data_IF_695343480397
#
_entry.id   IF_695343480397
#
_cell.length_a   1.000
_cell.length_b   1.000
_cell.length_c   1.000
_cell.angle_alpha   90.00
_cell.angle_beta   90.00
_cell.angle_gamma   90.00
#
_symmetry.space_group_name_H-M   'P 1'
#
loop_
_entity.id
_entity.type
_entity.pdbx_description
1 polymer ?
#
# COMPACT_ATOMS: atom_id res chain seq x y z
N UNK A 1 -10.27 39.18 32.49
CA UNK A 1 -10.03 40.67 32.90
C UNK A 1 -11.37 41.62 32.81
N UNK A 2 -12.00 41.76 33.40
CA UNK A 2 -13.42 42.21 33.41
C UNK A 2 -13.28 44.02 33.19
N UNK A 3 -13.80 44.47 32.70
CA UNK A 3 -13.63 46.18 32.48
C UNK A 3 -14.42 46.32 32.97
N UNK A 4 -14.16 47.08 33.94
CA UNK A 4 -15.19 47.82 34.66
C UNK A 4 -16.14 49.10 34.16
N UNK A 5 -16.90 49.31 34.03
CA UNK A 5 -17.68 50.60 33.09
C UNK A 5 -18.21 51.37 33.83
N UNK A 6 -18.34 52.00 33.86
CA UNK A 6 -18.53 53.65 34.65
C UNK A 6 -20.01 53.56 34.42
N UNK A 7 -20.56 54.59 35.94
CA UNK A 7 -22.02 54.73 35.64
C UNK A 7 -22.05 56.32 35.12
N UNK A 8 -23.43 56.75 34.43
CA UNK A 8 -23.09 57.97 34.10
C UNK A 8 -23.14 59.52 34.79
N UNK A 9 -23.55 58.96 36.52
CA UNK A 9 -23.41 59.76 37.18
C UNK A 9 -22.04 60.19 37.69
N UNK A 10 -20.83 59.22 37.16
CA UNK A 10 -19.42 59.20 37.47
C UNK A 10 -18.53 59.71 36.31
N UNK A 11 -19.07 60.88 35.29
CA UNK A 11 -18.34 61.30 34.63
C UNK A 11 -18.64 62.84 34.86
N UNK A 12 -17.44 63.77 34.72
CA UNK A 12 -17.69 65.05 34.88
C UNK A 12 -18.24 65.64 32.98
N UNK A 13 -18.52 66.76 33.16
CA UNK A 13 -18.97 67.40 31.86
C UNK A 13 -18.20 67.28 30.94
N UNK A 14 -16.53 67.79 31.39
CA UNK A 14 -15.54 67.22 30.25
C UNK A 14 -15.16 66.70 29.86
N UNK A 15 -15.91 65.34 30.52
CA UNK A 15 -15.35 64.41 30.00
C UNK A 15 -16.33 63.85 28.97
N UNK A 16 -17.53 64.15 28.98
CA UNK A 16 -18.76 63.71 28.00
C UNK A 16 -18.35 64.65 27.08
N UNK A 17 -17.84 65.90 27.21
CA UNK A 17 -17.40 67.13 25.89
C UNK A 17 -16.28 65.81 25.14
N UNK A 18 -15.11 65.57 26.02
CA UNK A 18 -14.21 64.95 24.98
C UNK A 18 -14.53 63.54 24.37
N UNK A 19 -15.84 63.13 24.88
CA UNK A 19 -16.45 61.82 24.18
C UNK A 19 -17.54 62.02 23.02
N UNK A 20 -18.23 63.20 22.94
CA UNK A 20 -19.05 63.69 21.78
C UNK A 20 -17.71 64.09 20.79
N UNK A 21 -16.31 65.14 20.98
CA UNK A 21 -15.45 65.21 20.06
C UNK A 21 -14.76 63.99 19.80
N UNK A 22 -14.61 62.78 20.43
CA UNK A 22 -14.02 61.22 19.73
C UNK A 22 -15.38 60.84 18.60
N UNK A 23 -16.02 61.40 19.43
CA UNK A 23 -17.47 60.31 18.32
C UNK A 23 -17.58 61.40 16.43
N UNK A 24 -17.44 62.47 17.26
CA UNK A 24 -17.06 63.63 16.10
C UNK A 24 -16.61 63.37 15.20
N UNK A 25 -14.91 62.77 15.42
CA UNK A 25 -13.70 62.53 15.23
C UNK A 25 -13.56 61.17 14.14
N UNK A 26 -14.87 60.04 14.26
CA UNK A 26 -14.68 59.40 13.70
C UNK A 26 -14.99 57.75 14.44
N UNK A 27 -14.59 58.20 15.66
CA UNK A 27 -14.20 57.12 16.63
C UNK A 27 -15.57 56.06 16.65
N UNK A 28 -15.84 54.66 16.54
CA UNK A 28 -16.95 53.74 16.53
C UNK A 28 -17.50 53.39 17.73
N UNK A 29 -18.50 53.10 18.10
CA UNK A 29 -19.11 52.65 19.37
C UNK A 29 -18.46 52.13 20.32
N UNK A 30 -17.98 50.52 19.92
CA UNK A 30 -17.26 49.81 20.62
C UNK A 30 -15.52 50.32 21.03
N UNK A 31 -15.01 51.49 20.19
CA UNK A 31 -13.88 51.67 20.56
C UNK A 31 -13.99 53.10 21.96
N UNK A 32 -15.18 53.84 21.94
CA UNK A 32 -15.62 54.79 22.67
C UNK A 32 -15.98 53.95 24.18
N UNK A 33 -16.63 53.09 23.85
CA UNK A 33 -17.18 53.02 25.13
C UNK A 33 -15.78 51.96 25.94
N UNK A 34 -14.43 51.60 25.30
CA UNK A 34 -13.17 51.01 26.00
C UNK A 34 -12.74 52.11 26.23
N UNK A 35 -12.46 53.43 25.66
CA UNK A 35 -12.03 54.42 25.86
C UNK A 35 -12.42 55.28 26.93
N UNK A 36 -13.55 55.27 27.08
CA UNK A 36 -14.29 56.09 28.06
C UNK A 36 -14.44 55.41 28.98
N UNK A 37 -14.52 53.63 29.33
CA UNK A 37 -15.16 53.21 30.18
C UNK A 37 -16.41 53.25 30.49
N UNK A 38 -17.30 53.62 29.41
CA UNK A 38 -18.83 53.64 29.63
C UNK A 38 -19.40 52.62 28.72
N UNK A 39 -20.46 52.43 29.36
CA UNK A 39 -21.63 51.67 28.51
C UNK A 39 -22.36 52.50 27.41
N UNK A 40 -22.63 51.64 26.06
CA UNK A 40 -23.00 52.42 24.75
C UNK A 40 -24.65 52.72 25.16
N UNK A 41 -25.07 52.79 26.33
CA UNK A 41 -26.00 53.38 26.33
C UNK A 41 -26.41 54.56 27.09
N UNK A 42 -25.56 54.92 27.74
CA UNK A 42 -25.22 56.18 28.32
C UNK A 42 -24.15 57.06 27.05
N UNK A 43 -23.69 56.37 26.10
CA UNK A 43 -23.03 57.35 24.80
C UNK A 43 -24.47 58.07 24.05
N UNK A 44 -25.30 56.64 24.17
CA UNK A 44 -26.49 57.70 22.85
C UNK A 44 -26.98 58.16 23.79
N UNK A 45 -27.24 58.29 25.30
CA UNK A 45 -28.05 59.37 25.48
C UNK A 45 -27.06 61.27 25.93
N UNK A 46 -25.82 60.93 25.99
CA UNK A 46 -24.89 61.50 25.72
C UNK A 46 -24.64 62.47 24.55
N UNK A 47 -24.62 61.65 23.24
CA UNK A 47 -25.17 62.09 22.11
C UNK A 47 -26.54 63.00 21.75
N UNK A 48 -27.18 62.47 22.57
CA UNK A 48 -28.31 63.15 22.39
C UNK A 48 -28.52 64.35 23.01
N UNK A 49 -27.96 64.51 24.11
CA UNK A 49 -27.82 65.78 24.74
C UNK A 49 -27.08 66.69 24.29
N UNK A 50 -26.09 66.28 23.79
CA UNK A 50 -24.93 67.09 22.75
C UNK A 50 -26.19 67.61 21.37
N UNK A 51 -27.17 67.19 20.89
CA UNK A 51 -27.17 67.48 20.23
C UNK A 51 -26.88 67.28 18.40
N UNK A 52 -26.26 65.62 18.83
CA UNK A 52 -25.08 64.96 17.66
C UNK A 52 -25.56 64.14 17.12
N UNK A 53 -26.36 64.11 15.96
CA UNK A 53 -26.90 63.48 15.07
C UNK A 53 -25.95 61.91 15.33
N UNK A 54 -26.82 60.93 15.58
CA UNK A 54 -25.99 59.58 15.62
C UNK A 54 -25.82 59.56 13.58
N UNK A 55 -24.79 59.56 13.90
CA UNK A 55 -23.92 58.81 12.46
C UNK A 55 -25.07 57.53 12.18
N UNK A 56 -25.69 57.95 10.91
CA UNK A 56 -26.30 56.40 10.36
C UNK A 56 -25.17 55.48 10.38
N UNK A 57 -25.43 54.62 10.72
CA UNK A 57 -24.74 53.57 9.93
C UNK A 57 -25.70 53.17 8.96
N UNK A 58 -24.99 53.38 7.47
CA UNK A 58 -25.54 53.27 6.14
C UNK A 58 -26.17 51.66 6.75
N UNK A 59 -27.30 51.60 6.59
CA UNK A 59 -27.49 50.38 6.14
C UNK A 59 -26.91 50.54 5.12
N UNK A 60 -25.92 49.78 4.50
CA UNK A 60 -25.76 48.81 3.41
C UNK A 60 -27.50 48.33 3.21
N UNK A 61 -28.07 49.09 2.67
CA UNK A 61 -29.22 48.66 2.09
C UNK A 61 -28.35 47.66 0.59
N UNK A 62 -28.30 46.50 1.09
CA UNK A 62 -27.59 45.69 -0.58
C UNK A 62 -28.93 45.66 -0.98
N UNK A 63 -28.72 46.85 -2.31
CA UNK A 63 -29.14 46.79 -3.03
C UNK A 63 -29.19 45.69 -3.65
N UNK A 64 -30.67 43.85 -4.02
CA UNK A 64 -30.45 43.15 -4.47
C UNK A 64 -30.55 43.88 -5.85
N UNK A 65 -29.92 44.05 -6.38
CA UNK A 65 -29.53 44.13 -8.20
C UNK A 65 -30.47 42.94 -8.14
N UNK A 66 -31.51 43.10 -9.00
CA UNK A 66 -31.72 42.39 -10.09
C UNK A 66 -31.36 41.93 -10.78
N UNK A 67 -30.16 40.60 -10.59
CA UNK A 67 -29.41 39.83 -11.40
C UNK A 67 -30.08 39.53 -12.53
N UNK A 68 -30.36 39.59 -13.87
CA UNK A 68 -30.19 39.17 -14.70
C UNK A 68 -30.81 37.54 -14.75
N UNK A 69 -32.05 37.04 -15.88
CA UNK A 69 -31.78 35.04 -15.27
C UNK A 69 -30.62 34.76 -16.07
N UNK A 70 -30.00 35.48 -16.94
CA UNK A 70 -28.75 35.33 -17.25
C UNK A 70 -27.78 34.78 -16.49
N UNK A 71 -27.44 36.03 -15.65
CA UNK A 71 -26.08 35.76 -14.68
C UNK A 71 -26.36 35.08 -13.25
N UNK A 72 -27.27 34.94 -12.94
CA UNK A 72 -28.24 33.70 -11.99
C UNK A 72 -27.71 32.45 -12.49
N UNK A 73 -28.25 32.38 -14.28
CA UNK A 73 -27.89 30.61 -14.66
C UNK A 73 -26.34 30.59 -14.26
N UNK A 74 -25.42 31.68 -14.96
CA UNK A 74 -23.70 31.34 -15.03
C UNK A 74 -23.59 30.88 -13.99
N UNK A 75 -24.13 31.82 -12.62
CA UNK A 75 -23.32 31.46 -11.53
C UNK A 75 -23.64 30.14 -11.15
N UNK A 76 -24.94 29.59 -11.11
CA UNK A 76 -25.70 28.10 -11.02
C UNK A 76 -24.74 27.22 -11.70
N UNK A 77 -24.22 27.38 -13.12
CA UNK A 77 -23.57 26.04 -13.78
C UNK A 77 -22.27 26.28 -13.03
N UNK A 78 -21.39 27.27 -12.72
CA UNK A 78 -20.25 27.50 -11.54
C UNK A 78 -20.11 26.74 -10.19
N UNK A 79 -21.64 26.84 -9.78
CA UNK A 79 -21.40 26.33 -8.90
C UNK A 79 -21.85 24.70 -8.62
N UNK A 80 -22.06 24.10 -9.99
CA UNK A 80 -22.63 23.08 -9.82
C UNK A 80 -21.22 22.65 -10.50
N UNK A 81 -19.95 22.89 -11.34
CA UNK A 81 -18.93 22.64 -11.44
C UNK A 81 -17.91 22.63 -10.59
N UNK A 82 -18.05 23.80 -9.45
CA UNK A 82 -17.23 23.62 -8.08
C UNK A 82 -17.56 22.41 -7.10
N UNK A 83 -19.31 22.45 -7.15
CA UNK A 83 -19.62 21.22 -5.99
C UNK A 83 -19.03 19.52 -6.59
N UNK A 84 -19.12 19.60 -8.11
CA UNK A 84 -18.40 18.36 -8.78
C UNK A 84 -16.88 18.21 -8.61
N UNK A 85 -15.98 19.30 -8.87
CA UNK A 85 -14.58 19.45 -8.20
C UNK A 85 -14.55 19.13 -6.87
N UNK A 86 -15.18 19.54 -5.94
CA UNK A 86 -14.91 18.88 -4.70
C UNK A 86 -15.35 17.75 -4.37
N UNK A 87 -16.30 16.63 -5.26
CA UNK A 87 -16.67 15.76 -5.10
C UNK A 87 -15.75 14.57 -5.77
N UNK A 88 -15.00 15.20 -6.85
CA UNK A 88 -13.54 14.23 -7.14
C UNK A 88 -12.60 14.62 -6.31
N UNK A 89 -12.55 15.61 -6.04
CA UNK A 89 -11.46 16.25 -4.61
C UNK A 89 -11.17 14.86 -3.37
N UNK A 90 -12.54 14.43 -3.04
CA UNK A 90 -13.38 14.31 -1.84
C UNK A 90 -13.02 12.50 -2.47
N UNK A 91 -13.34 12.27 -3.41
CA UNK A 91 -13.55 10.73 -4.01
C UNK A 91 -11.54 10.31 -3.96
N UNK A 92 -10.78 11.50 -4.85
CA UNK A 92 -9.02 10.86 -5.25
C UNK A 92 -8.76 11.03 -3.49
N UNK A 93 -9.07 11.80 -2.89
CA UNK A 93 -8.69 11.90 -1.39
C UNK A 93 -8.91 10.72 -0.90
N UNK A 94 -10.11 10.07 -0.82
CA UNK A 94 -10.25 8.57 -0.52
C UNK A 94 -9.48 7.62 -0.73
N UNK A 95 -9.35 7.53 -2.12
CA UNK A 95 -8.44 6.85 -2.85
C UNK A 95 -6.60 6.28 -2.53
N UNK A 96 -5.76 8.24 -2.37
CA UNK A 96 -5.00 8.27 -2.39
C UNK A 96 -4.71 7.31 -0.33
N UNK A 97 -6.01 7.94 0.45
CA UNK A 97 -5.99 7.28 1.65
C UNK A 97 -5.48 5.68 1.72
N UNK A 98 -6.93 5.25 1.14
CA UNK A 98 -6.34 3.44 0.75
C UNK A 98 -5.54 2.93 0.19
N UNK A 99 -4.51 3.60 -0.90
CA UNK A 99 -3.55 3.39 -1.34
C UNK A 99 -2.31 3.30 -0.98
N UNK A 100 -1.86 4.47 0.42
CA UNK A 100 -1.26 4.61 1.53
C UNK A 100 -1.68 3.71 2.13
N UNK A 101 -2.29 3.21 2.50
CA UNK A 101 -2.91 1.95 3.71
C UNK A 101 -2.72 0.45 3.57
N UNK A 102 -2.89 0.37 1.60
CA UNK A 102 -2.55 -0.81 1.42
C UNK A 102 -1.06 -0.89 0.68
N UNK A 103 -0.26 0.26 0.52
CA UNK A 103 0.93 0.06 0.38
C UNK A 103 1.77 -0.60 2.07
N UNK A 104 1.45 0.76 2.74
CA UNK A 104 2.16 -0.03 4.32
C UNK A 104 1.77 -1.16 4.41
N UNK A 105 0.73 -2.21 4.52
CA UNK A 105 0.52 -3.05 4.60
C UNK A 105 1.27 -4.25 4.05
N UNK A 106 1.74 -4.12 2.78
CA UNK A 106 2.60 -4.39 1.53
C UNK A 106 3.78 -4.48 2.18
N UNK A 107 4.39 -3.43 2.45
CA UNK A 107 5.78 -3.30 2.86
C UNK A 107 6.24 -4.15 4.40
N UNK A 108 4.87 -4.14 5.07
CA UNK A 108 5.33 -5.05 6.51
C UNK A 108 4.99 -6.38 6.67
N UNK A 109 4.41 -6.75 5.07
CA UNK A 109 4.08 -8.52 4.90
C UNK A 109 5.17 -8.66 4.14
N UNK A 110 6.35 -7.98 3.50
CA UNK A 110 7.39 -8.28 2.60
C UNK A 110 8.44 -8.39 3.42
N UNK A 111 8.13 -7.46 4.61
CA UNK A 111 9.63 -7.02 5.92
C UNK A 111 9.14 -8.32 6.32
N UNK A 112 8.06 -8.51 6.83
CA UNK A 112 7.99 -10.45 7.72
C UNK A 112 8.20 -11.50 6.86
N UNK A 113 8.07 -11.57 5.64
CA UNK A 113 8.40 -12.54 4.58
C UNK A 113 9.86 -12.71 4.44
N UNK A 114 10.91 -11.33 4.50
CA UNK A 114 12.40 -11.34 4.53
C UNK A 114 13.36 -11.83 5.37
N UNK A 115 12.07 -11.73 6.80
CA UNK A 115 12.80 -12.16 8.23
C UNK A 115 12.40 -13.69 8.46
N UNK A 116 11.25 -14.14 8.19
CA UNK A 116 10.84 -15.45 8.02
C UNK A 116 11.43 -16.52 7.22
N UNK A 117 11.68 -16.04 6.41
CA UNK A 117 12.29 -17.10 4.87
C UNK A 117 13.55 -17.00 5.14
N UNK A 118 13.99 -17.71 6.11
CA UNK A 118 15.65 -18.29 6.05
C UNK A 118 16.26 -19.14 4.90
N UNK A 119 16.97 -18.72 4.32
CA UNK A 119 17.85 -19.89 3.83
C UNK A 119 18.01 -21.27 4.18
N UNK A 120 18.09 -22.72 3.47
CA UNK A 120 18.58 -23.50 4.18
C UNK A 120 19.90 -23.77 4.74
N UNK A 121 20.17 -23.77 5.86
CA UNK A 121 21.69 -23.86 6.19
C UNK A 121 22.01 -24.92 5.07
N UNK A 122 23.75 -24.45 4.67
CA UNK A 122 24.38 -25.41 4.04
C UNK A 122 24.97 -26.56 4.21
N UNK A 123 24.21 -27.30 3.66
CA UNK A 123 24.67 -29.18 4.24
C UNK A 123 26.26 -29.27 3.87
N UNK A 124 26.58 -29.69 4.42
CA UNK A 124 27.95 -30.39 4.72
C UNK A 124 28.16 -31.65 3.27
N UNK A 125 28.31 -31.11 2.35
CA UNK A 125 28.28 -32.60 1.45
C UNK A 125 29.16 -34.12 2.71
N UNK A 126 29.11 -35.20 2.01
CA UNK A 126 29.31 -36.09 2.62
C UNK A 126 30.34 -36.58 2.05
N UNK A 127 31.88 -37.02 2.36
CA UNK A 127 32.63 -37.67 1.07
C UNK A 127 32.10 -39.25 0.84
N UNK A 128 31.04 -38.90 -0.37
CA UNK A 128 30.84 -40.42 -0.63
C UNK A 128 32.27 -41.33 -0.69
N UNK A 129 32.33 -42.96 -0.22
CA UNK A 129 33.06 -43.38 -0.62
C UNK A 129 32.47 -43.97 -1.86
N UNK A 130 33.13 -43.66 -2.64
CA UNK A 130 32.57 -44.09 -4.50
C UNK A 130 33.43 -45.76 -4.33
N UNK A 131 33.09 -46.71 -4.71
CA UNK A 131 34.23 -47.94 -5.02
C UNK A 131 34.58 -48.05 -5.86
N UNK A 132 36.27 -47.26 -5.82
CA UNK A 132 36.97 -47.32 -6.42
C UNK A 132 37.75 -49.00 -7.31
N UNK A 133 36.86 -49.65 -7.81
CA UNK A 133 36.90 -50.78 -8.20
C UNK A 133 37.03 -50.52 -9.52
N UNK A 134 38.39 -50.14 -10.35
CA UNK A 134 38.33 -50.11 -11.95
C UNK A 134 37.57 -49.29 -12.52
N UNK A 135 37.52 -47.68 -11.83
CA UNK A 135 36.75 -46.83 -12.29
C UNK A 135 37.24 -46.45 -13.74
N UNK A 136 36.77 -46.56 -15.04
CA UNK A 136 37.24 -45.74 -16.42
C UNK A 136 36.89 -45.06 -16.67
N UNK A 137 37.53 -43.55 -15.73
CA UNK A 137 37.54 -42.57 -16.01
C UNK A 137 36.32 -41.61 -14.87
N UNK A 138 36.85 -40.24 -15.17
CA UNK A 138 36.09 -39.55 -14.14
C UNK A 138 34.63 -38.92 -14.62
N UNK A 139 33.11 -38.78 -14.54
CA UNK A 139 32.15 -38.48 -15.10
C UNK A 139 31.59 -37.23 -14.96
N UNK A 140 31.00 -36.28 -15.35
CA UNK A 140 29.48 -35.71 -14.15
C UNK A 140 28.24 -36.22 -14.53
N UNK A 141 27.55 -35.84 -13.43
CA UNK A 141 25.98 -36.36 -13.79
C UNK A 141 25.63 -34.74 -14.57
N UNK A 142 24.59 -35.16 -15.57
CA UNK A 142 23.71 -34.05 -15.52
C UNK A 142 22.17 -34.16 -15.68
N UNK A 143 21.60 -33.02 -15.21
CA UNK A 143 20.13 -33.43 -14.79
C UNK A 143 19.36 -32.51 -15.82
N UNK A 144 18.87 -32.54 -15.87
CA UNK A 144 17.20 -31.32 -16.29
C UNK A 144 16.61 -31.73 -15.75
N UNK A 145 16.47 -30.34 -15.17
CA UNK A 145 14.59 -30.05 -14.04
C UNK A 145 13.72 -28.62 -15.33
N UNK A 146 12.50 -29.39 -15.70
CA UNK A 146 12.02 -27.98 -16.39
C UNK A 146 10.36 -28.08 -16.44
N UNK A 147 10.14 -26.98 -16.72
CA UNK A 147 8.44 -27.07 -17.39
C UNK A 147 7.62 -27.70 -15.73
N UNK A 148 8.16 -27.48 -14.89
CA UNK A 148 6.97 -28.41 -13.67
C UNK A 148 5.74 -27.77 -13.42
N UNK A 149 5.38 -26.73 -13.90
CA UNK A 149 3.81 -25.77 -14.03
C UNK A 149 3.16 -26.56 -12.86
N UNK A 150 3.84 -26.19 -11.29
CA UNK A 150 3.18 -26.53 -10.20
C UNK A 150 2.28 -25.36 -9.77
N UNK A 151 0.69 -26.29 -9.29
CA UNK A 151 -0.42 -25.52 -9.65
C UNK A 151 -1.36 -25.55 -10.37
N UNK A 152 -1.10 -26.31 -11.79
CA UNK A 152 -1.70 -26.59 -12.47
C UNK A 152 -2.43 -27.97 -12.57
N UNK A 153 -4.08 -27.89 -12.73
CA UNK A 153 -4.84 -28.88 -12.65
C UNK A 153 -4.93 -29.64 -14.71
N UNK A 154 -4.35 -30.87 -14.44
CA UNK A 154 -5.01 -31.31 -15.83
C UNK A 154 -5.92 -32.61 -15.68
N UNK A 155 -6.65 -32.38 -16.15
CA UNK A 155 -7.71 -33.55 -15.75
C UNK A 155 -7.37 -34.98 -16.69
N UNK A 156 -7.66 -36.00 -16.41
CA UNK A 156 -7.87 -37.20 -17.44
C UNK A 156 -8.96 -37.11 -18.54
N UNK A 157 -9.76 -36.54 -18.49
CA UNK A 157 -10.37 -36.27 -19.72
C UNK A 157 -10.07 -35.47 -20.37
N UNK A 158 -9.60 -34.14 -19.94
CA UNK A 158 -8.93 -33.40 -21.11
C UNK A 158 -7.76 -34.02 -21.84
N UNK A 159 -6.97 -34.98 -21.36
CA UNK A 159 -5.82 -35.55 -21.83
C UNK A 159 -5.89 -36.73 -22.99
N UNK A 160 -7.63 -37.29 -22.86
CA UNK A 160 -8.43 -38.48 -23.80
C UNK A 160 -7.92 -39.60 -23.39
N UNK A 161 -7.55 -39.82 -21.70
CA UNK A 161 -7.64 -40.79 -20.58
C UNK A 161 -5.92 -40.59 -20.73
N UNK A 162 -4.70 -39.97 -21.15
CA UNK A 162 -3.65 -40.77 -21.12
C UNK A 162 -2.98 -40.39 -19.94
N UNK A 163 -3.19 -39.17 -19.31
CA UNK A 163 -2.57 -38.89 -17.87
C UNK A 163 -3.14 -37.51 -17.62
N UNK A 164 -3.02 -37.41 -16.02
CA UNK A 164 -4.00 -35.96 -15.18
C UNK A 164 -2.22 -35.68 -14.59
N UNK A 165 -2.72 -34.41 -14.07
CA UNK A 165 -1.57 -33.81 -12.95
C UNK A 165 -2.10 -32.62 -12.31
N UNK A 166 -1.77 -32.71 -10.84
CA UNK A 166 -2.36 -32.26 -9.71
C UNK A 166 -0.72 -32.30 -8.60
N UNK A 167 -0.88 -31.14 -8.04
CA UNK A 167 0.27 -31.18 -6.41
C UNK A 167 0.76 -32.37 -5.93
N UNK A 168 -0.43 -33.44 -6.08
CA UNK A 168 -0.34 -34.59 -5.35
C UNK A 168 0.54 -35.89 -6.45
N UNK A 169 0.56 -35.31 -7.84
CA UNK A 169 1.24 -35.98 -8.90
C UNK A 169 2.70 -35.18 -8.52
N UNK A 170 2.51 -33.85 -8.92
CA UNK A 170 3.83 -33.41 -8.52
C UNK A 170 4.36 -33.98 -7.41
N UNK A 171 4.13 -34.34 -5.97
CA UNK A 171 5.20 -34.40 -5.09
C UNK A 171 5.66 -35.90 -4.94
N UNK A 172 4.59 -36.79 -6.06
CA UNK A 172 4.59 -38.12 -6.14
C UNK A 172 6.06 -38.41 -6.98
N UNK A 173 6.20 -37.08 -8.35
CA UNK A 173 6.77 -37.29 -9.55
C UNK A 173 8.61 -36.44 -9.01
N UNK A 174 8.23 -36.13 -7.99
CA UNK A 174 9.32 -35.32 -7.45
C UNK A 174 10.18 -36.89 -6.53
N UNK A 175 9.31 -37.52 -5.59
CA UNK A 175 10.05 -38.18 -4.94
C UNK A 175 10.70 -39.43 -6.07
N UNK A 176 9.93 -39.65 -7.04
CA UNK A 176 10.31 -40.47 -8.00
C UNK A 176 11.67 -40.32 -8.93
N UNK A 177 11.73 -38.84 -9.19
CA UNK A 177 12.92 -37.91 -9.83
C UNK A 177 13.86 -38.65 -8.79
N UNK A 178 14.10 -38.10 -7.70
CA UNK A 178 15.27 -38.35 -6.47
C UNK A 178 15.25 -40.01 -6.84
N UNK A 179 14.52 -40.51 -6.32
CA UNK A 179 14.84 -42.00 -6.59
C UNK A 179 15.71 -42.64 -7.52
N UNK A 180 14.93 -42.26 -8.52
CA UNK A 180 15.71 -42.42 -10.48
C UNK A 180 17.25 -42.32 -10.19
N UNK A 181 17.04 -41.03 -10.24
CA UNK A 181 18.39 -39.98 -10.03
C UNK A 181 19.67 -40.60 -9.66
N UNK A 182 19.45 -41.45 -8.06
CA UNK A 182 20.21 -41.86 -7.16
C UNK A 182 20.41 -42.86 -7.44
N UNK A 183 19.48 -43.81 -7.99
CA UNK A 183 19.92 -45.55 -9.17
C UNK A 183 20.36 -45.43 -10.20
N UNK A 184 20.16 -44.35 -11.00
CA UNK A 184 20.76 -44.51 -12.08
C UNK A 184 22.11 -43.87 -11.78
N UNK A 185 22.73 -43.07 -10.92
CA UNK A 185 24.10 -42.66 -10.23
C UNK A 185 24.65 -43.86 -9.95
N UNK A 186 24.04 -44.70 -8.99
CA UNK A 186 24.80 -45.19 -8.53
C UNK A 186 25.06 -47.01 -9.34
N UNK A 187 24.34 -47.04 -10.28
CA UNK A 187 24.34 -47.89 -11.08
C UNK A 187 25.69 -47.94 -11.97
N UNK A 188 25.97 -46.58 -12.39
CA UNK A 188 27.33 -46.44 -13.22
C UNK A 188 28.35 -45.90 -12.20
N UNK A 189 28.06 -45.87 -11.00
CA UNK A 189 29.75 -45.84 -10.22
C UNK A 189 29.82 -46.87 -9.63
N UNK A 190 29.20 -47.90 -10.30
CA UNK A 190 30.27 -49.48 -10.20
C UNK A 190 30.97 -49.62 -11.57
N UNK A 191 31.20 -48.46 -11.89
CA UNK A 191 32.35 -48.64 -13.10
C UNK A 191 32.76 -47.25 -13.60
N UNK A 192 32.30 -46.42 -12.75
CA UNK A 192 32.64 -45.05 -13.22
C UNK A 192 32.83 -43.73 -11.77
N UNK A 193 33.89 -43.42 -11.83
CA UNK A 193 33.62 -42.10 -10.93
C UNK A 193 33.09 -40.94 -11.02
N UNK A 194 32.08 -40.58 -10.34
CA UNK A 194 30.97 -39.25 -10.36
C UNK A 194 30.85 -39.02 -9.36
N UNK A 195 32.05 -37.52 -9.23
CA UNK A 195 32.35 -36.65 -7.99
C UNK A 195 30.92 -35.60 -7.92
N UNK A 196 30.90 -35.01 -9.52
CA UNK A 196 30.26 -34.21 -9.47
C UNK A 196 28.47 -34.00 -10.03
N UNK A 197 27.90 -33.32 -9.89
CA UNK A 197 26.29 -33.41 -10.29
C UNK A 197 25.99 -31.59 -11.12
N UNK A 198 25.48 -31.72 -12.08
CA UNK A 198 25.08 -30.34 -12.59
C UNK A 198 23.80 -30.46 -12.45
N UNK A 199 22.81 -29.74 -12.18
CA UNK A 199 21.47 -29.17 -12.25
C UNK A 199 21.16 -28.04 -12.83
N UNK A 200 20.51 -28.52 -14.26
CA UNK A 200 20.00 -27.72 -15.20
C UNK A 200 18.34 -27.46 -14.64
N UNK A 201 17.74 -26.46 -14.01
CA UNK A 201 16.69 -25.89 -13.60
C UNK A 201 16.32 -24.96 -14.84
N UNK A 202 15.55 -24.84 -15.77
CA UNK A 202 15.00 -24.11 -16.61
C UNK A 202 13.79 -24.52 -17.20
N UNK A 203 13.36 -23.23 -17.60
CA UNK A 203 11.50 -23.32 -17.84
C UNK A 203 10.75 -22.95 -16.50
N UNK A 204 9.59 -23.47 -16.75
CA UNK A 204 8.40 -22.20 -15.82
C UNK A 204 8.43 -23.63 -14.58
N UNK A 205 8.50 -23.15 -13.47
CA UNK A 205 8.68 -24.02 -11.60
C UNK A 205 7.25 -23.97 -11.56
N UNK A 206 6.56 -22.84 -11.98
CA UNK A 206 5.02 -22.69 -11.30
C UNK A 206 4.13 -22.63 -12.62
N UNK A 207 2.90 -23.04 -12.11
CA UNK A 207 2.11 -22.39 -13.14
C UNK A 207 1.43 -21.08 -13.62
N UNK A 208 1.78 -20.56 -12.30
CA UNK A 208 1.38 -18.67 -12.32
C UNK A 208 0.28 -18.38 -12.22
N UNK A 209 -0.48 -17.07 -12.45
CA UNK A 209 -1.65 -16.71 -12.70
C UNK A 209 -1.86 -15.94 -14.22
N UNK A 210 -1.00 -15.26 -15.26
CA UNK A 210 -0.57 -14.42 -15.91
C UNK A 210 -1.98 -14.41 -16.82
N UNK A 211 -2.68 -15.63 -17.24
CA UNK A 211 -3.86 -15.90 -18.18
C UNK A 211 -5.00 -15.78 -17.11
N UNK A 212 -6.18 -14.64 -17.39
CA UNK A 212 -6.90 -14.81 -16.67
C UNK A 212 -8.13 -16.20 -16.90
N UNK A 213 -7.58 -17.24 -18.09
CA UNK A 213 -7.98 -18.30 -17.97
C UNK A 213 -7.63 -20.02 -16.93
N UNK A 214 -6.54 -19.37 -16.70
CA UNK A 214 -5.57 -19.97 -15.60
C UNK A 214 -5.81 -19.60 -14.30
N UNK A 215 -6.05 -18.11 -13.77
CA UNK A 215 -6.55 -17.92 -12.60
C UNK A 215 -7.80 -18.38 -11.93
N UNK A 216 -8.99 -19.09 -12.94
CA UNK A 216 -10.09 -19.80 -12.87
C UNK A 216 -9.86 -21.23 -11.98
N UNK A 217 -8.77 -21.86 -12.44
CA UNK A 217 -8.35 -23.10 -12.66
C UNK A 217 -7.29 -23.43 -11.76
N UNK A 218 -6.48 -22.66 -11.45
CA UNK A 218 -5.28 -23.03 -10.31
C UNK A 218 -5.89 -23.64 -8.61
N UNK A 219 -5.67 -23.99 -8.16
CA UNK A 219 -5.95 -24.98 -7.48
C UNK A 219 -5.28 -23.61 -6.00
N UNK A 220 -4.17 -23.31 -5.88
CA UNK A 220 -3.74 -22.08 -5.02
C UNK A 220 -3.24 -21.27 -5.93
N UNK A 221 -3.32 -20.31 -4.61
CA UNK A 221 -2.38 -18.93 -4.93
C UNK A 221 -1.21 -19.47 -5.24
N UNK A 222 -0.46 -18.37 -6.30
CA UNK A 222 0.51 -18.15 -6.83
C UNK A 222 2.36 -18.36 -6.10
N UNK A 223 1.60 -17.54 -4.27
CA UNK A 223 2.85 -17.78 -3.68
C UNK A 223 2.92 -19.30 -2.96
N UNK A 224 1.67 -19.88 -2.75
CA UNK A 224 1.62 -21.18 -2.22
C UNK A 224 2.45 -22.09 -3.39
N UNK A 225 2.16 -21.67 -4.81
CA UNK A 225 3.43 -22.22 -6.04
C UNK A 225 4.73 -22.40 -5.43
N UNK A 226 4.83 -21.16 -5.35
CA UNK A 226 6.53 -21.10 -5.44
C UNK A 226 7.20 -21.46 -4.23
N UNK A 227 6.63 -21.52 -2.67
CA UNK A 227 7.06 -21.72 -1.39
C UNK A 227 6.33 -23.72 -1.88
N UNK A 228 5.62 -24.03 -2.57
CA UNK A 228 5.56 -25.51 -1.94
C UNK A 228 6.75 -26.24 -2.98
N UNK A 229 6.87 -25.87 -4.01
CA UNK A 229 8.39 -25.99 -5.03
C UNK A 229 9.50 -25.67 -4.41
N UNK A 230 10.00 -24.78 -4.39
CA UNK A 230 11.03 -24.32 -3.32
C UNK A 230 11.38 -25.46 -2.42
N UNK A 231 10.02 -25.77 -1.13
CA UNK A 231 10.19 -26.32 -0.30
C UNK A 231 10.53 -27.95 -1.04
N UNK A 232 10.21 -28.45 -1.85
CA UNK A 232 10.33 -29.84 -2.60
C UNK A 232 11.68 -29.82 -3.26
N UNK A 233 11.63 -28.79 -4.26
CA UNK A 233 12.78 -29.06 -5.37
C UNK A 233 14.25 -29.10 -3.86
N UNK A 234 14.03 -27.67 -3.13
CA UNK A 234 15.40 -27.93 -2.23
C UNK A 234 15.46 -28.67 -1.16
N UNK A 235 14.48 -29.35 -0.71
CA UNK A 235 14.48 -30.84 0.06
C UNK A 235 15.12 -32.55 -1.08
N UNK A 236 14.82 -32.09 -2.00
CA UNK A 236 15.36 -33.05 -3.26
C UNK A 236 16.66 -32.16 -3.64
N UNK A 237 17.46 -31.74 -4.13
CA UNK A 237 18.67 -30.81 -4.05
C UNK A 237 19.77 -31.41 -2.78
N UNK A 238 18.73 -31.14 -1.46
CA UNK A 238 19.61 -31.41 -0.37
C UNK A 238 19.86 -33.09 0.06
N UNK A 239 18.98 -33.53 -0.75
CA UNK A 239 19.46 -35.31 -1.11
C UNK A 239 20.38 -35.63 -1.81
N UNK A 240 20.40 -34.96 -2.97
CA UNK A 240 21.44 -34.73 -3.84
C UNK A 240 23.20 -35.10 -3.64
N UNK A 241 22.83 -33.53 -3.05
CA UNK A 241 24.22 -33.04 -2.55
C UNK A 241 24.86 -33.82 -1.01
N UNK A 242 24.18 -34.78 -0.32
CA UNK A 242 24.66 -35.73 0.06
C UNK A 242 25.82 -36.93 -0.56
N UNK A 243 25.48 -36.69 -1.58
CA UNK A 243 26.18 -38.19 -2.43
C UNK A 243 26.72 -37.62 -3.50
N UNK A 244 27.02 -36.66 -3.69
CA UNK A 244 27.97 -35.76 -4.75
C UNK A 244 29.36 -34.80 -3.67
N UNK A 245 30.32 -34.73 -4.46
CA UNK A 245 31.34 -33.88 -3.98
C UNK A 245 31.18 -32.31 -4.31
N UNK A 246 30.38 -32.09 -5.66
CA UNK A 246 29.59 -31.19 -6.20
C UNK A 246 28.59 -31.02 -6.44
N UNK A 247 27.72 -30.04 -6.13
CA UNK A 247 26.58 -29.83 -6.85
C UNK A 247 26.35 -28.70 -7.54
N UNK A 248 26.44 -28.18 -8.96
CA UNK A 248 26.02 -27.08 -9.06
C UNK A 248 24.67 -27.05 -9.78
N UNK A 249 23.66 -26.40 -9.42
CA UNK A 249 22.56 -25.68 -9.78
C UNK A 249 22.57 -24.20 -10.60
N UNK A 250 22.14 -24.54 -12.36
CA UNK A 250 22.02 -23.79 -13.10
C UNK A 250 20.75 -23.40 -12.90
N UNK A 251 19.96 -22.10 -12.57
CA UNK A 251 18.88 -21.54 -12.82
C UNK A 251 18.80 -20.28 -13.53
#
# INVERSE_FOLDING_TARGET
>A
MEIEFRTPTQLSDEEWGVLVQDYKAGMGFKDLERKHRVRGGSITTALRRAEVPRRDVARQTISFEQSSDEDVAAVVVQDREKEGLKAQAAHYQRLYKEAIRSAATQEVLVQALRETVQAMPVLSSQSVVVPRHKADGTHTAVLQLSDLHVGEVVSQATMGGLGQYNLDIFRQRVGLWLQKVIHLVDLRRGRLEIPRLVVLADGDFVSGGMVNELVRTNVTHVMHQAIYTAKLIAFAIAQLARLFEEVVVSC
#
